data_IF_903567999243
#
_entry.id   IF_903567999243
#
_cell.length_a   1.000
_cell.length_b   1.000
_cell.length_c   1.000
_cell.angle_alpha   90.00
_cell.angle_beta   90.00
_cell.angle_gamma   90.00
#
_symmetry.space_group_name_H-M   'P 1'
#
loop_
_entity.id
_entity.type
_entity.pdbx_description
1 polymer ?
#
# COMPACT_ATOMS: atom_id res chain seq x y z
N UNK A 1 14.22 3.34 -8.29
CA UNK A 1 12.81 2.29 -7.78
C UNK A 1 11.88 3.48 -7.81
N UNK A 2 10.81 2.84 -8.33
CA UNK A 2 9.50 3.89 -8.51
C UNK A 2 8.65 3.53 -6.87
N UNK A 3 7.82 4.41 -6.91
CA UNK A 3 6.73 4.48 -5.87
C UNK A 3 5.22 4.41 -6.52
N UNK A 4 4.74 3.14 -6.30
CA UNK A 4 3.35 3.37 -6.46
C UNK A 4 2.51 3.05 -5.67
N UNK A 5 1.61 4.21 -5.54
CA UNK A 5 0.40 3.87 -4.39
C UNK A 5 -0.93 3.34 -4.76
N UNK A 6 -1.60 2.09 -4.40
CA UNK A 6 -2.69 1.60 -4.88
C UNK A 6 -4.39 2.46 -4.58
N UNK A 7 -4.24 3.50 -5.31
CA UNK A 7 -6.01 4.49 -5.13
C UNK A 7 -7.06 4.23 -5.78
N UNK A 8 -6.74 3.31 -6.12
CA UNK A 8 -8.26 2.77 -7.32
C UNK A 8 -9.56 1.93 -6.70
N UNK A 9 -9.49 1.84 -5.30
CA UNK A 9 -10.23 1.08 -4.82
C UNK A 9 -11.98 1.27 -4.37
N UNK A 10 -12.84 0.54 -4.28
CA UNK A 10 -14.46 1.10 -4.26
C UNK A 10 -14.61 1.26 -2.66
N UNK A 11 -14.33 1.04 -1.51
CA UNK A 11 -13.61 1.32 -0.55
C UNK A 11 -15.11 1.01 0.35
N UNK A 12 -16.02 -0.27 0.07
CA UNK A 12 -17.33 -0.31 0.28
C UNK A 12 -17.48 -0.97 1.35
N UNK A 13 -16.54 -1.40 2.08
CA UNK A 13 -16.76 -1.86 3.41
C UNK A 13 -16.90 -0.66 4.84
N UNK A 14 -16.54 0.02 4.72
CA UNK A 14 -16.89 1.07 5.51
C UNK A 14 -18.06 2.28 5.31
N UNK A 15 -19.34 1.78 4.24
CA UNK A 15 -20.12 1.97 4.48
C UNK A 15 -20.58 3.37 4.21
N UNK A 16 -19.18 4.38 3.50
CA UNK A 16 -19.29 5.75 3.60
C UNK A 16 -19.99 6.51 2.54
N UNK A 17 -20.49 7.66 2.38
CA UNK A 17 -21.18 8.57 1.54
C UNK A 17 -19.69 9.18 0.62
N UNK A 18 -18.69 8.90 0.73
CA UNK A 18 -17.45 9.56 0.36
C UNK A 18 -16.43 8.65 0.49
N UNK A 19 -15.17 8.77 -0.71
CA UNK A 19 -14.17 7.88 -0.95
C UNK A 19 -13.48 7.79 0.26
N UNK A 20 -13.08 6.45 0.79
CA UNK A 20 -12.41 5.67 1.87
C UNK A 20 -10.70 6.56 2.16
N UNK A 21 -10.58 7.14 0.82
CA UNK A 21 -8.88 7.55 0.34
C UNK A 21 -8.97 9.14 1.10
N UNK A 22 -9.99 10.02 0.53
CA UNK A 22 -10.54 11.21 1.02
C UNK A 22 -10.70 11.21 2.69
N UNK A 23 -10.81 10.29 3.55
CA UNK A 23 -10.93 10.83 4.75
C UNK A 23 -9.91 11.70 5.12
N UNK A 24 -10.34 12.23 6.24
CA UNK A 24 -9.50 13.32 6.52
C UNK A 24 -8.49 12.89 8.17
N UNK A 25 -7.36 12.53 8.42
CA UNK A 25 -6.34 12.40 9.38
C UNK A 25 -5.20 13.81 9.27
N UNK A 26 -5.17 14.71 9.79
CA UNK A 26 -4.88 15.77 9.54
C UNK A 26 -4.45 16.49 8.02
N UNK A 27 -4.56 15.53 7.18
CA UNK A 27 -4.67 15.92 5.49
C UNK A 27 -5.58 14.79 5.08
N UNK A 28 -6.21 14.42 3.78
CA UNK A 28 -6.99 13.59 3.51
C UNK A 28 -6.05 12.05 2.84
N UNK A 29 -6.00 10.90 4.04
CA UNK A 29 -5.31 9.89 4.08
C UNK A 29 -4.43 9.16 2.81
N UNK A 30 -4.80 9.89 1.77
CA UNK A 30 -3.65 9.48 0.05
C UNK A 30 -2.63 10.55 0.12
N UNK A 31 -2.59 11.94 0.72
CA UNK A 31 -1.68 12.63 0.70
C UNK A 31 -0.90 12.45 1.60
N UNK A 32 -1.53 11.90 2.87
CA UNK A 32 -0.18 11.40 3.64
C UNK A 32 0.61 10.16 2.52
N UNK A 33 0.31 9.61 2.57
CA UNK A 33 0.79 8.04 1.57
C UNK A 33 1.81 8.46 0.55
N UNK A 34 1.46 9.36 -0.20
CA UNK A 34 2.32 10.15 -1.17
C UNK A 34 3.27 10.81 -0.97
N UNK A 35 3.09 11.34 -0.01
CA UNK A 35 3.94 12.43 0.60
C UNK A 35 4.93 12.04 1.16
N UNK A 36 4.59 11.38 2.34
CA UNK A 36 5.48 9.70 2.29
C UNK A 36 6.49 8.90 1.78
N UNK A 37 5.99 8.73 0.17
CA UNK A 37 6.74 8.11 -0.53
C UNK A 37 7.80 9.49 -1.00
N UNK A 38 7.37 10.73 -1.41
CA UNK A 38 7.84 11.54 -1.74
C UNK A 38 9.31 11.66 -0.96
N UNK A 39 8.84 12.38 0.23
CA UNK A 39 9.78 12.50 1.25
C UNK A 39 10.52 11.69 1.82
N UNK A 40 10.53 10.08 1.74
CA UNK A 40 11.33 9.31 1.37
C UNK A 40 12.83 10.04 0.90
N UNK A 41 12.44 9.91 -0.04
CA UNK A 41 13.61 10.61 -1.42
C UNK A 41 14.14 8.93 -1.67
N UNK A 42 13.66 7.54 -1.54
CA UNK A 42 13.90 6.60 -2.21
C UNK A 42 13.57 6.68 -3.48
N UNK A 43 12.52 7.04 -4.38
CA UNK A 43 11.98 7.12 -5.34
C UNK A 43 12.79 8.22 -6.08
N UNK A 44 12.63 7.82 -7.66
CA UNK A 44 12.70 8.76 -9.12
C UNK A 44 11.62 9.38 -9.36
N UNK A 45 10.24 8.48 -8.89
CA UNK A 45 8.88 8.90 -9.47
C UNK A 45 8.18 7.93 -8.41
N UNK A 46 7.05 8.98 -8.37
CA UNK A 46 5.25 8.09 -7.30
C UNK A 46 4.72 8.22 -8.30
N UNK A 47 3.66 7.10 -8.67
CA UNK A 47 2.87 7.08 -8.92
C UNK A 47 1.34 6.70 -8.31
N UNK A 48 0.15 7.08 -8.55
CA UNK A 48 -0.66 6.45 -7.80
C UNK A 48 -2.22 5.85 -9.31
N UNK A 49 -2.23 4.72 -8.77
CA UNK A 49 -3.23 4.21 -9.38
C UNK A 49 -4.38 4.12 -9.33
N UNK A 50 -5.09 4.53 -10.24
CA UNK A 50 -6.48 5.03 -9.76
C UNK A 50 -7.40 4.42 -10.41
N UNK A 51 -9.08 3.99 -10.80
CA UNK A 51 -9.86 3.35 -11.49
C UNK A 51 -10.97 4.42 -11.33
N UNK A 52 -12.17 4.17 -12.54
CA UNK A 52 -13.09 4.93 -11.71
C UNK A 52 -14.23 4.46 -10.78
N UNK A 53 -13.40 3.76 -9.70
CA UNK A 53 -14.56 3.50 -8.82
C UNK A 53 -14.08 4.67 -7.74
N UNK A 54 -12.97 6.10 -8.03
CA UNK A 54 -12.44 6.69 -7.03
C UNK A 54 -12.06 7.82 -7.76
N UNK A 55 -13.04 8.31 -8.28
CA UNK A 55 -12.74 9.33 -8.96
C UNK A 55 -12.47 10.65 -8.52
N UNK A 56 -12.76 10.81 -7.01
CA UNK A 56 -12.74 12.14 -6.84
C UNK A 56 -11.03 12.49 -5.72
N UNK A 57 -10.59 11.05 -5.60
CA UNK A 57 -9.35 10.30 -5.24
C UNK A 57 -8.35 10.44 -6.30
N UNK A 58 -8.95 10.09 -7.79
CA UNK A 58 -7.86 10.91 -8.93
C UNK A 58 -7.55 12.56 -8.91
N UNK A 59 -9.00 12.65 -8.92
CA UNK A 59 -8.89 13.97 -9.10
C UNK A 59 -8.34 15.10 -8.22
N UNK A 60 -7.85 14.55 -7.02
CA UNK A 60 -7.26 15.35 -5.70
C UNK A 60 -5.99 14.94 -5.79
N UNK A 61 -5.33 13.96 -6.59
CA UNK A 61 -4.38 13.77 -6.70
C UNK A 61 -3.90 14.64 -8.38
N UNK A 62 -4.33 14.65 -8.73
CA UNK A 62 -4.03 15.41 -10.29
C UNK A 62 -4.29 16.72 -9.80
N UNK A 63 -4.68 17.39 -8.72
CA UNK A 63 -4.97 18.62 -8.24
C UNK A 63 -3.47 19.08 -7.48
N UNK A 64 -3.31 18.12 -7.07
CA UNK A 64 -2.02 17.87 -6.11
C UNK A 64 -0.38 17.81 -7.23
N UNK A 65 -0.53 17.41 -8.74
CA UNK A 65 0.41 17.43 -9.48
C UNK A 65 1.32 16.16 -8.96
N UNK A 66 -0.09 14.64 -8.67
CA UNK A 66 0.51 13.39 -8.77
C UNK A 66 0.41 12.90 -9.68
N UNK A 67 1.22 12.18 -10.30
CA UNK A 67 1.42 11.17 -11.65
C UNK A 67 0.09 10.08 -11.38
N UNK A 68 -0.76 10.04 -12.43
CA UNK A 68 -1.85 8.99 -11.97
C UNK A 68 -1.91 7.93 -13.05
N UNK A 69 -2.16 6.64 -12.93
CA UNK A 69 -2.09 5.49 -13.55
C UNK A 69 -3.56 4.95 -13.77
N UNK A 70 -4.15 5.19 -15.13
CA UNK A 70 -5.78 4.05 -15.08
C UNK A 70 -5.69 3.26 -15.09
N UNK A 71 -6.59 2.04 -14.44
CA UNK A 71 -6.89 0.73 -14.71
C UNK A 71 -8.43 0.69 -14.65
N UNK A 72 -8.86 -0.52 -14.93
CA UNK A 72 -10.36 -0.81 -14.85
C UNK A 72 -11.09 -1.19 -13.65
N UNK A 73 -10.06 -0.86 -12.37
CA UNK A 73 -10.64 -1.18 -11.17
C UNK A 73 -11.48 -2.57 -11.05
N UNK A 74 -11.07 -3.95 -11.37
CA UNK A 74 -11.85 -5.08 -11.41
C UNK A 74 -11.20 -5.64 -10.25
N UNK A 75 -9.92 -5.55 -9.63
CA UNK A 75 -9.39 -5.89 -8.48
C UNK A 75 -8.23 -5.74 -8.12
N UNK A 76 -7.61 -5.72 -6.55
CA UNK A 76 -5.96 -5.44 -6.44
C UNK A 76 -5.46 -5.85 -7.36
N UNK A 77 -5.35 -7.25 -7.40
CA UNK A 77 -4.54 -7.99 -8.43
C UNK A 77 -4.25 -7.78 -9.83
N UNK A 78 -5.97 -7.59 -10.58
CA UNK A 78 -5.33 -7.43 -12.28
C UNK A 78 -4.72 -5.84 -12.26
N UNK A 79 -5.35 -4.63 -11.36
CA UNK A 79 -4.46 -3.44 -11.43
C UNK A 79 -3.50 -3.02 -11.34
N UNK A 80 -2.53 -3.84 -10.06
CA UNK A 80 -1.22 -4.00 -9.70
C UNK A 80 -0.55 -4.95 -10.96
N UNK A 81 -0.86 -6.09 -11.73
CA UNK A 81 -0.46 -6.93 -12.78
C UNK A 81 -0.49 -5.65 -14.03
N UNK A 82 -1.50 -4.99 -14.22
CA UNK A 82 -1.00 -4.21 -15.20
C UNK A 82 -0.42 -3.35 -15.46
N UNK A 83 -0.53 -2.59 -13.90
CA UNK A 83 0.82 -1.75 -13.58
C UNK A 83 1.98 -2.25 -13.86
N UNK A 84 2.57 -3.34 -12.70
CA UNK A 84 3.87 -4.03 -13.19
C UNK A 84 4.07 -4.28 -14.68
N UNK A 85 3.60 -4.65 -15.49
CA UNK A 85 3.75 -5.38 -17.36
C UNK A 85 3.94 -3.29 -17.56
N UNK A 86 3.43 -2.26 -17.24
CA UNK A 86 3.78 -1.21 -17.70
C UNK A 86 5.09 -0.57 -17.19
N UNK A 87 5.92 -0.82 -15.84
CA UNK A 87 7.00 -0.44 -15.74
C UNK A 87 7.73 -1.65 -15.66
N UNK A 88 9.29 -1.07 -16.02
CA UNK A 88 10.33 -1.81 -16.07
C UNK A 88 11.43 -1.93 -15.33
N UNK A 89 10.93 -1.84 -14.10
CA UNK A 89 11.65 -0.93 -12.70
C UNK A 89 11.40 -1.81 -11.49
N UNK A 90 12.67 -1.40 -10.49
CA UNK A 90 11.66 -1.73 -9.29
C UNK A 90 11.08 -0.94 -8.50
N UNK A 91 9.93 -1.54 -7.75
CA UNK A 91 8.74 -0.87 -7.50
C UNK A 91 8.77 -1.30 -6.38
N UNK A 92 8.33 -0.09 -5.59
CA UNK A 92 7.47 -0.12 -3.82
C UNK A 92 6.27 0.07 -4.07
N UNK A 93 5.39 -0.67 -3.51
CA UNK A 93 3.87 -0.75 -3.93
C UNK A 93 3.19 -0.63 -2.63
N UNK A 94 2.66 0.37 -2.34
CA UNK A 94 1.65 0.40 -1.38
C UNK A 94 0.10 0.49 -1.37
N UNK A 95 -0.30 0.04 -0.42
CA UNK A 95 -2.35 0.82 -0.01
C UNK A 95 -1.92 2.46 -0.02
N UNK A 96 -2.90 2.49 -0.67
CA UNK A 96 -3.56 4.05 -0.43
C UNK A 96 -4.09 4.26 1.17
N UNK A 97 -4.41 3.78 1.84
CA UNK A 97 -4.76 3.69 3.16
C UNK A 97 -4.28 3.73 4.48
N UNK A 98 -2.72 3.91 4.32
CA UNK A 98 -2.08 3.77 5.06
C UNK A 98 -1.42 5.33 5.60
N UNK A 99 -2.69 5.47 6.95
CA UNK A 99 -2.46 7.09 7.55
C UNK A 99 -1.54 7.22 8.23
N UNK A 100 -0.60 6.38 8.75
CA UNK A 100 0.70 6.14 9.72
C UNK A 100 1.67 6.26 8.54
N UNK A 101 1.63 5.81 7.59
CA UNK A 101 3.31 5.83 6.63
C UNK A 101 3.59 6.86 6.68
N UNK A 102 5.32 6.48 7.00
CA UNK A 102 5.99 8.32 6.98
C UNK A 102 7.48 7.91 6.37
N UNK A 103 8.04 8.54 6.36
CA UNK A 103 9.65 8.41 5.35
C UNK A 103 10.49 7.34 5.91
N UNK A 104 11.15 7.71 6.96
CA UNK A 104 11.50 6.55 7.86
C UNK A 104 11.50 4.86 7.79
N UNK A 105 10.09 4.78 7.94
CA UNK A 105 10.05 3.07 8.11
C UNK A 105 9.32 2.83 6.12
N UNK A 106 9.74 3.38 5.50
CA UNK A 106 9.95 3.37 3.80
C UNK A 106 11.39 3.02 3.45
N UNK A 107 12.19 4.31 4.03
CA UNK A 107 13.25 4.29 4.13
C UNK A 107 14.23 2.16 4.57
N UNK A 108 13.42 2.08 5.56
CA UNK A 108 13.90 0.84 6.21
C UNK A 108 13.34 0.26 5.63
N UNK A 109 12.02 -0.44 5.34
CA UNK A 109 12.22 -1.29 4.02
C UNK A 109 12.48 -1.29 2.95
N UNK A 110 12.80 -0.36 2.12
CA UNK A 110 13.55 -0.08 1.02
C UNK A 110 14.91 -0.93 1.61
N UNK A 111 15.79 -0.47 2.34
CA UNK A 111 16.64 -1.17 2.89
C UNK A 111 17.15 -3.12 2.62
N UNK A 112 15.88 -3.03 3.41
CA UNK A 112 15.31 -4.71 2.98
C UNK A 112 15.16 -5.51 1.87
N UNK A 113 15.48 -4.49 0.52
CA UNK A 113 15.53 -5.01 -0.57
C UNK A 113 16.75 -5.82 -0.68
N UNK A 114 16.34 -7.47 -1.64
CA UNK A 114 17.27 -8.29 -1.73
C UNK A 114 16.94 -8.52 -3.37
N UNK A 115 18.12 -8.10 -4.24
CA UNK A 115 18.39 -8.57 -5.48
C UNK A 115 18.21 -9.64 -6.18
N UNK A 116 18.16 -10.82 -5.26
CA UNK A 116 17.88 -12.08 -5.92
C UNK A 116 16.40 -12.35 -5.48
N UNK A 117 15.26 -11.24 -5.04
CA UNK A 117 14.07 -11.91 -4.81
C UNK A 117 13.24 -10.75 -5.73
N UNK A 118 12.09 -11.67 -6.62
CA UNK A 118 11.67 -10.64 -7.63
C UNK A 118 10.37 -10.18 -6.66
N UNK A 119 9.90 -10.80 -5.62
CA UNK A 119 8.79 -10.37 -5.02
C UNK A 119 9.23 -10.42 -3.08
N UNK A 120 9.12 -9.41 -2.93
CA UNK A 120 8.85 -9.26 -1.01
C UNK A 120 7.92 -8.77 -0.54
N UNK A 121 6.96 -9.68 -0.06
CA UNK A 121 5.79 -8.38 0.70
C UNK A 121 6.05 -8.58 2.28
N UNK A 122 6.08 -7.69 2.91
CA UNK A 122 5.93 -6.89 4.07
C UNK A 122 4.40 -7.63 4.82
N UNK A 123 4.73 -8.35 6.02
CA UNK A 123 4.37 -8.56 6.81
C UNK A 123 4.23 -8.33 8.17
N UNK A 124 3.66 -8.09 8.99
CA UNK A 124 3.17 -7.69 10.36
C UNK A 124 2.90 -8.75 10.79
N UNK A 125 3.48 -8.54 12.24
CA UNK A 125 2.50 -10.22 13.07
C UNK A 125 0.73 -9.78 13.45
N UNK A 126 0.40 -11.09 13.65
CA UNK A 126 -1.10 -10.84 14.48
C UNK A 126 -0.99 -10.13 16.19
N UNK A 127 -0.01 -10.20 16.62
CA UNK A 127 0.75 -9.98 18.30
C UNK A 127 0.30 -8.39 18.19
N UNK A 128 1.01 -7.97 16.81
CA UNK A 128 1.00 -6.23 16.68
C UNK A 128 -0.10 -5.45 16.28
N UNK A 129 -1.46 -6.37 15.64
CA UNK A 129 -2.24 -5.83 15.40
C UNK A 129 -3.02 -6.37 16.55
N UNK A 130 -3.42 -7.01 17.30
CA UNK A 130 -4.53 -6.98 18.38
C UNK A 130 -3.79 -5.87 19.70
N UNK A 131 -2.30 -6.02 19.57
CA UNK A 131 -1.80 -4.95 20.65
C UNK A 131 -2.45 -3.26 20.06
N UNK A 132 -2.64 -3.31 19.07
CA UNK A 132 -3.02 -2.03 18.70
C UNK A 132 -4.63 -1.67 18.00
N UNK A 133 -5.26 -2.65 18.59
CA UNK A 133 -7.13 -2.94 18.50
C UNK A 133 -7.44 -2.93 17.15
N UNK A 134 -6.47 -3.39 16.02
CA UNK A 134 -7.25 -3.92 14.94
C UNK A 134 -7.21 -5.48 14.11
N UNK A 135 -7.75 -5.85 13.28
CA UNK A 135 -7.37 -7.00 12.81
C UNK A 135 -7.23 -7.08 11.18
N UNK A 136 -7.40 -8.18 10.72
CA UNK A 136 -7.13 -8.45 8.92
C UNK A 136 -7.91 -9.70 9.14
N UNK A 137 -8.67 -9.71 8.08
CA UNK A 137 -9.49 -10.75 7.35
C UNK A 137 -8.31 -12.28 6.71
N UNK A 138 -7.45 -11.56 6.22
CA UNK A 138 -6.30 -12.06 5.36
C UNK A 138 -5.27 -12.69 6.32
N UNK A 139 -4.78 -13.85 6.13
CA UNK A 139 -3.27 -13.71 7.28
C UNK A 139 -3.15 -15.25 6.55
N UNK A 140 -1.45 -15.56 6.83
CA UNK A 140 -0.60 -16.53 6.34
C UNK A 140 0.26 -16.89 7.86
N UNK A 141 0.64 -18.58 7.60
CA UNK A 141 1.56 -18.73 8.78
C UNK A 141 2.86 -18.67 7.55
N UNK A 142 3.54 -17.79 8.60
CA UNK A 142 4.97 -17.90 8.05
C UNK A 142 6.32 -17.71 9.68
N UNK A 143 7.18 -18.21 9.52
CA UNK A 143 8.38 -18.34 10.71
C UNK A 143 7.57 -18.88 11.70
N UNK A 144 6.48 -20.49 11.67
CA UNK A 144 5.12 -20.24 12.75
C UNK A 144 4.58 -19.28 13.47
N UNK A 145 4.13 -18.80 12.83
CA UNK A 145 3.52 -17.39 13.59
C UNK A 145 2.58 -16.98 12.16
N UNK A 146 1.15 -16.49 13.00
CA UNK A 146 0.11 -15.87 11.94
C UNK A 146 0.80 -14.29 11.68
N UNK A 147 0.48 -13.90 10.53
CA UNK A 147 1.17 -12.76 10.34
C UNK A 147 0.10 -12.29 8.77
N UNK A 148 -0.22 -10.89 8.38
CA UNK A 148 -0.70 -10.10 8.20
C UNK A 148 -0.02 -9.38 6.80
N UNK A 149 -1.06 -9.22 5.76
CA UNK A 149 0.11 -8.38 4.55
C UNK A 149 -0.52 -6.79 5.05
N UNK A 150 0.29 -6.12 4.96
CA UNK A 150 0.05 -4.54 5.41
C UNK A 150 -0.16 -3.93 3.97
N UNK A 151 0.14 -4.74 2.82
CA UNK A 151 -0.09 -3.89 1.70
C UNK A 151 1.00 -3.37 0.80
N UNK A 152 2.06 -3.14 1.58
CA UNK A 152 3.75 -3.02 1.08
C UNK A 152 4.23 -4.61 0.37
N UNK A 153 4.92 -3.94 -0.62
CA UNK A 153 5.31 -5.14 -1.31
C UNK A 153 7.05 -4.49 -1.76
N UNK A 154 7.85 -4.77 -2.06
CA UNK A 154 9.44 -4.92 -2.83
C UNK A 154 8.90 -5.46 -4.48
N UNK A 155 9.21 -5.32 -5.45
CA UNK A 155 8.56 -6.00 -6.54
C UNK A 155 9.98 -5.19 -7.85
N UNK A 156 10.62 -6.56 -8.60
CA UNK A 156 11.55 -6.37 -9.32
C UNK A 156 10.45 -6.53 -10.94
N UNK A 157 9.85 -6.00 -10.99
CA UNK A 157 9.12 -6.38 -12.47
C UNK A 157 10.63 -6.36 -13.79
N UNK A 158 11.26 -6.26 -13.59
CA UNK A 158 12.10 -6.30 -14.58
C UNK A 158 12.90 -8.06 -14.74
N UNK A 159 12.14 -8.32 -13.62
CA UNK A 159 12.87 -10.41 -13.44
C UNK A 159 11.29 -11.00 -13.72
N UNK A 160 10.15 -10.04 -13.97
CA UNK A 160 8.64 -10.97 -14.00
C UNK A 160 8.89 -11.47 -15.74
N UNK A 161 9.11 -12.34 -16.00
CA UNK A 161 8.93 -13.37 -17.37
C UNK A 161 7.52 -13.47 -17.69
N UNK A 162 6.32 -13.78 -16.44
CA UNK A 162 5.33 -14.17 -16.19
C UNK A 162 4.47 -13.52 -15.08
N UNK A 163 3.59 -13.32 -14.67
CA UNK A 163 2.94 -13.34 -13.31
C UNK A 163 2.05 -14.53 -12.82
N UNK A 164 2.35 -15.30 -13.71
CA UNK A 164 1.91 -16.88 -13.04
C UNK A 164 3.08 -16.97 -12.62
N UNK A 165 2.57 -17.79 -11.65
CA UNK A 165 3.59 -18.51 -10.65
C UNK A 165 4.81 -17.67 -9.81
N UNK A 166 5.01 -16.74 -9.34
CA UNK A 166 5.64 -15.87 -9.22
C UNK A 166 6.13 -16.31 -7.68
N UNK A 167 7.65 -16.53 -6.93
CA UNK A 167 7.99 -16.81 -6.02
C UNK A 167 7.75 -15.36 -5.03
N UNK A 168 6.55 -15.61 -3.83
CA UNK A 168 7.08 -14.45 -3.07
C UNK A 168 7.35 -14.60 -2.22
N UNK A 169 8.18 -14.15 -1.36
CA UNK A 169 9.11 -13.71 0.02
C UNK A 169 8.34 -13.18 0.91
N UNK A 170 8.51 -13.03 1.77
CA UNK A 170 8.03 -12.62 3.38
C UNK A 170 8.80 -12.08 4.30
N UNK A 171 9.30 -10.81 4.58
CA UNK A 171 9.85 -10.12 5.69
C UNK A 171 8.58 -9.64 6.94
N UNK A 172 8.65 -10.24 8.12
CA UNK A 172 8.36 -9.68 8.65
C UNK A 172 8.64 -8.22 9.78
N UNK A 173 8.21 -7.32 10.15
CA UNK A 173 8.27 -5.85 10.20
C UNK A 173 7.35 -5.49 10.63
N UNK A 174 7.48 -5.74 12.41
CA UNK A 174 6.24 -5.11 13.53
C UNK A 174 6.87 -3.50 13.93
N UNK A 175 5.63 -2.97 13.15
CA UNK A 175 5.58 -1.52 12.99
C UNK A 175 4.55 -0.90 13.17
N UNK A 176 3.30 -0.21 14.10
CA UNK A 176 2.66 0.59 14.01
C UNK A 176 2.54 1.18 12.81
N UNK A 177 3.29 2.11 12.27
CA UNK A 177 3.69 2.99 11.11
C UNK A 177 2.66 1.84 9.69
N UNK A 178 2.66 0.99 9.94
CA UNK A 178 2.95 0.05 8.45
C UNK A 178 1.30 -1.20 8.73
N UNK A 179 0.89 -1.20 10.08
CA UNK A 179 0.11 -2.47 10.53
C UNK A 179 -1.22 -1.70 10.34
N UNK A 180 -1.68 -0.44 10.47
CA UNK A 180 -2.23 0.13 10.32
C UNK A 180 -3.45 0.46 9.09
N UNK A 181 -4.20 -0.24 8.50
CA UNK A 181 -4.79 -0.04 7.22
C UNK A 181 -6.41 0.45 7.45
N UNK A 182 -6.76 1.76 7.07
CA UNK A 182 -7.78 1.91 7.31
C UNK A 182 -9.09 1.28 6.02
N UNK A 183 -9.88 0.22 6.78
CA UNK A 183 -11.08 -0.58 6.12
C UNK A 183 -11.61 -0.63 6.85
N UNK A 184 -12.17 -0.25 8.13
CA UNK A 184 -13.66 -0.05 8.94
C UNK A 184 -13.82 0.88 9.67
N UNK A 185 -14.62 1.70 9.85
CA UNK A 185 -14.91 2.69 10.74
C UNK A 185 -14.37 2.63 12.36
N UNK A 186 -13.96 1.44 12.40
CA UNK A 186 -13.44 1.38 14.16
C UNK A 186 -12.21 1.91 13.70
N UNK A 187 -11.73 1.37 12.69
CA UNK A 187 -9.68 1.74 12.22
C UNK A 187 -9.59 3.09 12.02
N UNK A 188 -10.55 4.09 11.75
CA UNK A 188 -10.43 5.70 11.30
C UNK A 188 -10.76 5.96 12.73
N UNK A 189 -11.66 5.20 13.68
CA UNK A 189 -11.56 5.64 15.19
C UNK A 189 -10.56 5.95 15.95
N UNK A 190 -9.71 4.54 16.30
CA UNK A 190 -8.37 4.50 16.29
C UNK A 190 -7.74 5.60 16.06
N UNK A 191 -7.49 5.66 14.68
CA UNK A 191 -6.58 6.90 14.80
C UNK A 191 -6.92 8.11 14.81
N UNK A 192 -8.23 8.86 15.04
CA UNK A 192 -8.32 10.06 16.38
C UNK A 192 -7.67 10.11 17.96
N UNK A 193 -7.05 8.62 18.17
CA UNK A 193 -6.78 8.49 19.37
C UNK A 193 -5.65 8.56 18.97
N UNK A 194 -4.41 8.48 17.91
CA UNK A 194 -3.01 8.20 17.90
C UNK A 194 -2.29 9.70 17.96
#
# INVERSE_FOLDING_TARGET
MIGIVMAGGKGTRMNLDNEKLLLHYKKPIILHVVDSLKNSNCFSKVIAVTSPNSPKTKKLLEENNIETFDTSGLGYVEDLNLVLQKFNDLVFVTSGDMPLLDEKIIQTIVNQHDSNKIWTSILVTEKLLTSIGTNSEYSIIHNNQKCHFTGISLIDSQKINSLENLEENFVILDDKRIALNLNTKQDYDLLSTA
#
